data_IF_261872111554
#
_entry.id   IF_261872111554
#
_cell.length_a   1.000
_cell.length_b   1.000
_cell.length_c   1.000
_cell.angle_alpha   90.00
_cell.angle_beta   90.00
_cell.angle_gamma   90.00
#
_symmetry.space_group_name_H-M   'P 1'
#
loop_
_entity.id
_entity.type
_entity.pdbx_description
1 polymer ?
#
# COMPACT_ATOMS: atom_id res chain seq x y z
N UNK A 1 15.50 31.49 0.83
CA UNK A 1 15.89 30.66 2.22
C UNK A 1 14.31 30.24 2.68
N UNK A 2 13.59 29.27 2.31
CA UNK A 2 12.56 28.52 2.68
C UNK A 2 13.00 28.27 3.88
N UNK A 3 12.87 28.31 5.55
CA UNK A 3 12.99 27.17 6.76
C UNK A 3 12.09 25.71 6.07
N UNK A 4 12.29 24.39 5.40
CA UNK A 4 11.39 23.49 5.71
C UNK A 4 11.76 22.76 6.98
N UNK A 5 10.51 21.86 7.57
CA UNK A 5 11.03 21.59 9.10
C UNK A 5 10.55 19.97 8.57
N UNK A 6 11.46 18.91 9.75
CA UNK A 6 11.41 17.78 9.67
C UNK A 6 10.29 17.24 9.86
N UNK A 7 9.67 16.16 9.65
CA UNK A 7 8.27 15.98 9.31
C UNK A 7 7.62 16.17 10.95
N UNK A 8 6.61 17.03 11.11
CA UNK A 8 6.45 17.36 12.60
C UNK A 8 6.27 16.15 13.36
N UNK A 9 6.61 15.51 14.65
CA UNK A 9 6.30 14.06 15.41
C UNK A 9 4.57 14.37 15.48
N UNK A 10 3.76 15.00 15.27
CA UNK A 10 2.22 15.93 14.74
C UNK A 10 1.86 14.79 13.42
N UNK A 11 2.29 15.02 12.24
CA UNK A 11 2.56 14.43 11.00
C UNK A 11 2.70 12.91 11.13
N UNK A 12 4.30 12.57 12.08
CA UNK A 12 4.19 11.18 11.63
C UNK A 12 3.20 10.21 12.91
N UNK A 13 2.54 11.05 13.58
CA UNK A 13 1.72 10.50 14.70
C UNK A 13 -0.23 10.46 13.70
N UNK A 14 -0.18 10.90 13.06
CA UNK A 14 -1.12 10.99 11.87
C UNK A 14 -1.26 9.88 10.82
N UNK A 15 -0.23 10.11 10.12
CA UNK A 15 0.05 9.14 9.11
C UNK A 15 0.09 7.43 10.09
N UNK A 16 0.61 7.34 10.85
CA UNK A 16 0.70 6.30 12.11
C UNK A 16 -0.98 5.73 12.42
N UNK A 17 -1.90 7.28 12.68
CA UNK A 17 -3.35 6.78 12.77
C UNK A 17 -4.31 6.56 11.55
N UNK A 18 -3.83 6.59 10.36
CA UNK A 18 -4.81 6.62 9.67
C UNK A 18 -3.91 5.08 8.97
N UNK A 19 -2.94 4.74 9.25
CA UNK A 19 -2.70 3.09 8.69
C UNK A 19 -3.30 2.28 9.63
N UNK A 20 -3.77 2.64 10.84
CA UNK A 20 -4.16 1.79 12.41
C UNK A 20 -5.32 1.66 11.58
N UNK A 21 -6.45 2.86 11.23
CA UNK A 21 -7.73 3.37 10.81
C UNK A 21 -7.84 2.36 9.02
N UNK A 22 -6.90 2.48 8.40
CA UNK A 22 -7.13 1.55 7.50
C UNK A 22 -6.79 0.06 7.11
N UNK A 23 -6.10 -0.32 8.54
CA UNK A 23 -5.87 -1.74 8.49
C UNK A 23 -6.80 -1.94 9.40
N UNK A 24 -7.55 -1.84 9.89
CA UNK A 24 -8.93 -1.80 10.94
C UNK A 24 -10.10 -1.85 9.86
N UNK A 25 -9.94 -0.84 9.38
CA UNK A 25 -11.25 -0.68 8.07
C UNK A 25 -11.15 -2.08 7.22
N UNK A 26 -9.91 -2.49 6.86
CA UNK A 26 -10.10 -3.94 6.08
C UNK A 26 -9.60 -5.11 6.98
N UNK A 27 -9.57 -5.35 7.76
CA UNK A 27 -10.04 -6.65 9.02
C UNK A 27 -10.99 -6.80 8.57
N UNK A 28 -11.14 -8.39 8.96
CA UNK A 28 -12.22 -9.58 8.89
C UNK A 28 -12.20 -10.63 9.71
N UNK A 29 -13.01 -11.65 10.08
CA UNK A 29 -12.84 -12.97 10.86
C UNK A 29 -13.07 -13.84 10.47
N UNK A 30 -12.25 -14.83 9.94
CA UNK A 30 -12.33 -15.98 9.42
C UNK A 30 -12.04 -17.16 10.09
N UNK A 31 -12.66 -18.11 10.59
CA UNK A 31 -12.48 -19.20 11.51
C UNK A 31 -11.54 -18.94 12.52
N UNK A 32 -12.26 -18.05 13.11
CA UNK A 32 -11.63 -17.26 14.54
C UNK A 32 -10.10 -16.64 14.51
N UNK A 33 -9.34 -16.14 13.19
CA UNK A 33 -8.23 -15.71 13.05
C UNK A 33 -8.76 -14.27 12.47
N UNK A 34 -8.26 -13.00 12.73
CA UNK A 34 -8.34 -12.05 12.17
C UNK A 34 -7.49 -12.21 10.99
N UNK A 35 -8.24 -11.44 9.41
CA UNK A 35 -7.98 -11.46 8.54
C UNK A 35 -7.50 -10.60 7.87
N UNK A 36 -7.07 -10.33 6.60
CA UNK A 36 -7.42 -8.59 5.87
C UNK A 36 -8.51 -9.68 4.76
N UNK A 37 -9.54 -8.51 5.01
CA UNK A 37 -10.70 -8.70 3.93
C UNK A 37 -10.41 -8.53 2.31
N UNK A 38 -10.37 -9.71 1.38
CA UNK A 38 -9.69 -9.54 0.29
C UNK A 38 -10.73 -8.25 -0.71
N UNK A 39 -12.42 -8.63 -0.48
CA UNK A 39 -12.91 -8.03 -0.75
C UNK A 39 -13.45 -6.29 -0.15
N UNK A 40 -13.01 -6.34 0.65
CA UNK A 40 -13.07 -4.69 0.97
C UNK A 40 -11.51 -3.76 0.03
N UNK A 41 -10.63 -4.86 0.29
CA UNK A 41 -9.28 -4.65 -0.13
C UNK A 41 -9.40 -4.32 -2.27
N UNK A 42 -10.04 -5.38 -2.48
CA UNK A 42 -10.83 -5.01 -4.15
C UNK A 42 -11.39 -4.17 -4.33
N UNK A 43 -12.70 -3.86 -3.12
CA UNK A 43 -13.83 -2.49 -3.45
C UNK A 43 -12.77 -1.58 -3.30
N UNK A 44 -11.71 -1.30 -2.69
CA UNK A 44 -10.95 0.09 -1.99
C UNK A 44 -10.31 0.27 -2.85
N UNK A 45 -9.72 -0.56 -3.73
CA UNK A 45 -8.53 -0.50 -5.10
C UNK A 45 -9.64 -0.63 -6.01
N UNK A 46 -10.41 -0.55 -6.32
CA UNK A 46 -11.73 -1.02 -7.76
C UNK A 46 -11.20 -1.72 -8.66
N UNK A 47 -10.48 -2.83 -8.54
CA UNK A 47 -10.41 -3.42 -8.84
C UNK A 47 -11.37 -4.78 -9.04
N UNK A 48 -10.90 -5.75 -9.98
CA UNK A 48 -11.65 -7.28 -10.10
C UNK A 48 -10.63 -8.17 -9.74
N UNK A 49 -11.29 -9.52 -9.97
CA UNK A 49 -10.98 -10.66 -9.13
C UNK A 49 -9.62 -11.29 -10.08
N UNK A 50 -10.42 -10.57 -11.39
CA UNK A 50 -8.74 -11.32 -12.27
C UNK A 50 -7.66 -10.44 -12.70
N UNK A 51 -7.49 -8.91 -12.17
CA UNK A 51 -6.63 -8.20 -11.58
C UNK A 51 -5.54 -8.38 -10.49
N UNK A 52 -6.75 -8.70 -9.78
CA UNK A 52 -5.93 -9.24 -8.59
C UNK A 52 -5.18 -10.32 -8.77
N UNK A 53 -5.96 -11.23 -9.13
CA UNK A 53 -4.97 -12.28 -9.74
C UNK A 53 -3.87 -12.49 -10.20
N UNK A 54 -3.63 -11.57 -11.29
CA UNK A 54 -2.70 -11.36 -12.00
C UNK A 54 -1.24 -10.49 -10.89
N UNK A 55 -1.98 -9.20 -9.87
CA UNK A 55 -0.69 -8.49 -9.53
C UNK A 55 -0.24 -9.28 -8.41
N UNK A 56 -1.64 -10.28 -7.90
CA UNK A 56 -1.19 -11.27 -6.74
C UNK A 56 -0.28 -12.46 -7.48
N UNK A 57 -0.06 -12.73 -7.94
CA UNK A 57 0.02 -14.29 -8.84
C UNK A 57 -0.05 -15.47 -8.80
N UNK A 58 -1.39 -15.14 -8.65
CA UNK A 58 -1.93 -16.30 -8.10
C UNK A 58 -3.40 -16.52 -9.02
N UNK A 59 -3.87 -18.08 -9.12
CA UNK A 59 -4.84 -18.58 -9.64
C UNK A 59 -6.41 -17.77 -9.55
N UNK A 60 -7.33 -17.59 -9.86
CA UNK A 60 -8.65 -16.71 -9.75
C UNK A 60 -9.26 -17.80 -8.73
N UNK A 61 -9.07 -18.80 -8.59
CA UNK A 61 -10.03 -19.92 -8.09
C UNK A 61 -9.28 -19.91 -6.55
N UNK A 62 -7.81 -19.98 -6.76
CA UNK A 62 -7.55 -19.13 -5.06
C UNK A 62 -7.72 -18.09 -4.26
N UNK A 63 -8.32 -17.10 -5.18
CA UNK A 63 -9.29 -15.56 -4.83
C UNK A 63 -10.57 -15.90 -4.38
N UNK A 64 -11.37 -16.93 -5.03
CA UNK A 64 -12.72 -17.11 -4.86
C UNK A 64 -12.99 -17.94 -3.97
N UNK A 65 -11.86 -19.34 -3.81
CA UNK A 65 -12.14 -19.88 -2.49
C UNK A 65 -10.92 -20.37 -1.27
N UNK A 66 -9.81 -19.76 -1.22
CA UNK A 66 -9.12 -19.04 -0.02
C UNK A 66 -8.78 -17.95 -0.33
N UNK A 67 -9.58 -16.59 -0.17
CA UNK A 67 -9.24 -15.68 0.46
C UNK A 67 -8.28 -15.36 1.21
N UNK A 68 -8.10 -16.27 2.06
CA UNK A 68 -7.21 -15.94 3.39
C UNK A 68 -5.97 -17.06 3.32
N UNK A 69 -5.54 -17.12 1.91
CA UNK A 69 -4.47 -17.61 1.45
C UNK A 69 -3.75 -17.02 1.85
N UNK A 70 -2.04 -17.19 2.25
CA UNK A 70 -1.27 -16.83 2.63
C UNK A 70 -0.75 -15.88 1.44
N UNK A 71 -0.35 -16.09 0.70
CA UNK A 71 -0.41 -15.52 -0.93
C UNK A 71 -1.18 -14.13 -0.99
N UNK A 72 -2.14 -14.19 -1.00
CA UNK A 72 -3.00 -13.10 -0.72
C UNK A 72 -2.89 -12.38 0.25
N UNK A 73 -3.23 -12.81 1.47
CA UNK A 73 -3.00 -11.87 2.62
C UNK A 73 -1.15 -11.36 2.68
N UNK A 74 -0.08 -11.79 1.96
CA UNK A 74 1.22 -11.57 1.82
C UNK A 74 1.16 -10.23 0.90
N UNK A 75 0.21 -10.30 -0.21
CA UNK A 75 -0.07 -9.02 -1.50
C UNK A 75 -0.74 -8.41 -0.82
N UNK A 76 -1.79 -8.53 -0.43
CA UNK A 76 -2.50 -7.08 0.44
C UNK A 76 -1.31 -6.25 1.47
N UNK A 77 -0.68 -6.98 1.99
CA UNK A 77 -0.09 -6.38 3.39
C UNK A 77 1.04 -5.28 2.62
N UNK A 78 2.16 -6.25 1.47
CA UNK A 78 2.70 -5.26 0.71
C UNK A 78 2.39 -3.95 0.26
N UNK A 79 0.74 -4.22 0.01
CA UNK A 79 0.35 -2.99 -0.96
C UNK A 79 -0.22 -2.32 0.39
N UNK A 80 -0.59 -2.72 1.87
CA UNK A 80 -0.88 -1.41 2.45
C UNK A 80 0.27 -0.81 2.67
N UNK A 81 1.24 -1.58 3.14
CA UNK A 81 2.88 -1.07 3.78
C UNK A 81 3.35 0.14 2.71
N UNK A 82 3.52 0.13 1.40
CA UNK A 82 3.64 1.11 0.67
C UNK A 82 2.44 2.24 0.23
N UNK A 83 1.57 1.91 0.71
CA UNK A 83 0.09 3.21 0.67
C UNK A 83 0.22 3.70 2.08
N UNK A 84 0.88 2.93 2.71
CA UNK A 84 0.94 4.10 4.09
C UNK A 84 2.03 4.76 4.05
N UNK A 85 3.58 4.13 3.37
CA UNK A 85 4.46 5.27 3.05
C UNK A 85 4.06 6.12 2.27
N UNK A 86 3.36 5.89 1.73
CA UNK A 86 2.62 7.11 0.59
C UNK A 86 2.28 8.28 0.61
N UNK A 87 1.70 8.05 1.86
CA UNK A 87 0.55 8.86 2.62
C UNK A 87 1.48 9.71 3.77
N UNK A 88 1.99 9.24 4.15
CA UNK A 88 3.28 9.59 4.88
C UNK A 88 4.37 11.07 4.74
N UNK A 89 4.33 10.31 2.66
CA UNK A 89 4.98 11.64 2.05
C UNK A 89 4.54 12.86 1.54
N UNK A 90 3.20 12.29 0.76
CA UNK A 90 2.74 12.48 -0.06
C UNK A 90 1.43 14.10 1.17
N UNK A 91 0.70 13.36 2.17
CA UNK A 91 0.09 13.97 3.58
C UNK A 91 -1.39 14.39 2.60
N UNK A 92 -1.55 13.32 1.34
CA UNK A 92 -2.93 13.29 0.51
C UNK A 92 -3.98 12.41 1.57
N UNK A 93 -5.16 12.64 1.25
CA UNK A 93 -6.03 11.77 1.46
C UNK A 93 -6.31 10.39 0.82
N UNK A 94 -6.87 9.37 1.38
CA UNK A 94 -6.80 7.71 1.10
C UNK A 94 -6.59 8.10 -0.95
N UNK A 95 -7.85 8.39 -1.34
CA UNK A 95 -7.97 8.59 -2.86
C UNK A 95 -6.90 9.09 -3.47
N UNK A 96 -6.56 10.21 -2.97
CA UNK A 96 -5.27 10.97 -3.83
C UNK A 96 -3.72 10.13 -3.31
N UNK A 97 -3.34 9.22 -2.15
CA UNK A 97 -2.55 8.33 -2.06
C UNK A 97 -2.55 6.92 -2.70
N UNK A 98 -4.11 6.44 -3.18
CA UNK A 98 -4.24 5.56 -4.34
C UNK A 98 -4.29 5.93 -5.66
N UNK A 99 -4.44 7.13 -6.31
CA UNK A 99 -4.48 7.52 -7.54
C UNK A 99 -2.48 7.87 -7.65
N UNK A 100 -2.11 8.03 -6.77
CA UNK A 100 -0.57 8.05 -6.99
C UNK A 100 0.34 6.73 -7.01
N UNK A 101 -0.13 6.23 -5.56
CA UNK A 101 0.66 4.97 -5.97
C UNK A 101 0.19 4.39 -6.81
N UNK A 102 -0.88 4.04 -7.72
CA UNK A 102 -1.29 3.44 -8.75
C UNK A 102 -0.38 4.21 -10.29
N UNK A 103 -0.52 5.40 -10.77
CA UNK A 103 -0.46 5.79 -11.79
C UNK A 103 0.88 6.96 -11.89
N UNK A 104 1.51 7.39 -10.50
CA UNK A 104 3.25 7.94 -10.18
C UNK A 104 3.93 7.13 -10.53
N UNK A 105 4.59 7.61 -11.87
CA UNK A 105 5.88 6.86 -12.29
C UNK A 105 7.26 6.97 -11.22
N UNK A 106 8.07 6.07 -10.86
CA UNK A 106 8.85 6.44 -10.08
C UNK A 106 9.58 6.27 -10.99
N UNK A 107 10.87 7.24 -11.08
CA UNK A 107 12.03 7.57 -12.29
C UNK A 107 12.82 6.40 -12.17
N UNK A 108 13.67 6.14 -10.75
CA UNK A 108 14.34 5.18 -10.35
C UNK A 108 14.06 3.74 -10.65
N UNK A 109 12.79 3.34 -11.17
CA UNK A 109 12.40 2.36 -11.70
C UNK A 109 11.92 2.04 -12.78
N UNK A 110 12.69 2.78 -13.73
CA UNK A 110 12.47 2.34 -15.05
C UNK A 110 10.88 3.38 -15.43
N UNK A 111 10.43 4.02 -14.77
CA UNK A 111 8.84 5.11 -14.81
C UNK A 111 8.04 3.93 -14.38
N UNK A 112 8.41 3.05 -13.76
CA UNK A 112 7.32 1.59 -13.36
C UNK A 112 6.64 2.95 -12.10
N UNK A 113 5.62 2.47 -11.96
CA UNK A 113 4.69 2.51 -10.39
C UNK A 113 4.61 1.88 -9.25
N UNK A 114 4.46 2.42 -8.25
CA UNK A 114 4.10 1.53 -6.86
C UNK A 114 3.58 0.35 -6.79
N UNK A 115 2.63 0.16 -7.72
CA UNK A 115 1.70 -0.79 -7.62
C UNK A 115 2.32 -1.85 -8.74
N UNK A 116 2.73 -1.43 -9.86
CA UNK A 116 3.55 -2.72 -10.50
C UNK A 116 4.96 -2.75 -9.67
N UNK A 117 5.55 -2.10 -9.00
CA UNK A 117 6.83 -2.70 -8.54
C UNK A 117 6.48 -4.08 -7.47
N UNK A 118 5.47 -3.34 -6.11
CA UNK A 118 4.36 -4.04 -5.41
C UNK A 118 4.25 -5.77 -6.50
N UNK A 119 3.54 -5.28 -7.28
CA UNK A 119 3.15 -6.78 -8.03
C UNK A 119 4.27 -7.52 -8.37
N UNK A 120 5.50 -7.28 -8.74
CA UNK A 120 6.61 -7.67 -9.59
C UNK A 120 7.30 -8.20 -8.13
N UNK A 121 7.16 -8.22 -6.59
CA UNK A 121 7.10 -8.47 -5.54
C UNK A 121 8.55 -7.59 -4.67
N UNK A 122 8.18 -6.29 -5.45
CA UNK A 122 9.53 -5.42 -5.16
C UNK A 122 8.71 -4.04 -4.39
N UNK A 123 8.16 -4.67 -3.56
CA UNK A 123 7.69 -3.51 -2.10
C UNK A 123 8.67 -2.68 -1.29
N UNK A 124 9.78 -3.93 -0.77
CA UNK A 124 10.94 -3.33 -0.04
C UNK A 124 11.46 -2.43 -0.83
N UNK A 125 11.40 -2.45 -2.34
CA UNK A 125 12.45 -1.55 -3.12
C UNK A 125 11.65 0.01 -3.02
N UNK A 126 10.52 -0.10 -3.43
CA UNK A 126 9.58 1.04 -3.23
C UNK A 126 9.39 2.26 -1.59
N UNK A 127 9.34 1.15 -0.71
CA UNK A 127 9.44 1.53 0.29
C UNK A 127 11.12 2.41 1.18
N UNK A 128 12.15 1.68 0.50
CA UNK A 128 13.37 2.27 0.56
C UNK A 128 13.55 3.47 0.01
N UNK A 129 13.08 3.76 -1.69
CA UNK A 129 12.97 5.31 -2.10
C UNK A 129 11.70 6.13 -1.79
N UNK A 130 10.48 5.71 -0.63
CA UNK A 130 10.38 6.42 0.41
C UNK A 130 10.74 7.19 1.44
N UNK A 131 11.48 6.10 1.91
CA UNK A 131 12.39 6.62 2.99
C UNK A 131 13.49 7.33 3.09
N UNK A 132 13.93 7.19 1.42
CA UNK A 132 15.16 8.27 1.32
C UNK A 132 14.32 9.49 0.60
N UNK A 133 13.48 9.73 0.09
CA UNK A 133 12.78 10.74 -0.06
C UNK A 133 11.86 11.74 1.14
N UNK A 134 11.81 10.86 2.30
CA UNK A 134 11.26 11.23 3.74
C UNK A 134 12.76 11.67 4.01
N UNK A 135 13.59 11.31 4.54
CA UNK A 135 14.88 11.56 5.25
C UNK A 135 15.81 12.91 4.15
N UNK A 136 15.83 12.38 2.92
CA UNK A 136 16.09 13.92 1.45
C UNK A 136 15.51 14.72 2.23
N UNK A 137 14.44 15.45 2.45
CA UNK A 137 13.43 16.22 2.59
C UNK A 137 14.36 17.09 4.48
N UNK A 138 14.91 16.10 4.86
CA UNK A 138 15.16 16.82 6.54
C UNK A 138 16.08 17.40 5.94
N UNK A 139 16.92 18.29 5.08
CA UNK A 139 17.92 19.48 4.60
C UNK A 139 17.99 20.62 5.05
#
# INVERSE_FOLDING_TARGET
MPHLNAPDRNEALTAAVQTVELIAFLSDRTGGHQVLSLAKFIEMMGLDIASFAREAHVHRSTVIHAPAAQSIQSHIRANLQVLAAVAAVSGDDLQGVILRYRNEPLAPFNYKTAEALVAEGRAADVLNLLESIQAGFVG
#
